data_IF_954871136391
#
_entry.id   IF_954871136391
#
_cell.length_a   1.000
_cell.length_b   1.000
_cell.length_c   1.000
_cell.angle_alpha   90.00
_cell.angle_beta   90.00
_cell.angle_gamma   90.00
#
_symmetry.space_group_name_H-M   'P 1'
#
loop_
_entity.id
_entity.type
_entity.pdbx_description
1 polymer ?
#
# COMPACT_ATOMS: atom_id res chain seq x y z
N UNK A 1 7.08 3.30 -5.40
CA UNK A 1 5.99 3.30 -4.45
C UNK A 1 5.27 4.85 -4.49
N UNK A 2 4.49 5.39 -3.68
CA UNK A 2 3.57 6.33 -3.50
C UNK A 2 3.59 6.39 -1.90
N UNK A 3 3.61 7.47 -1.31
CA UNK A 3 3.82 7.13 0.46
C UNK A 3 3.39 9.20 0.07
N UNK A 4 2.35 8.59 1.63
CA UNK A 4 1.37 10.21 1.88
C UNK A 4 2.28 10.27 3.10
N UNK A 5 3.00 11.71 3.17
CA UNK A 5 4.01 12.09 3.96
C UNK A 5 3.09 13.40 4.86
N UNK A 6 3.65 13.13 6.13
CA UNK A 6 2.67 14.35 7.06
C UNK A 6 3.80 14.63 8.09
N UNK A 7 4.28 15.78 8.05
CA UNK A 7 5.27 16.72 9.26
C UNK A 7 4.57 17.00 10.19
N UNK A 8 4.87 16.35 11.33
CA UNK A 8 4.30 16.57 12.56
C UNK A 8 5.32 17.55 13.97
N UNK A 9 6.12 18.02 13.89
CA UNK A 9 7.21 19.13 14.02
C UNK A 9 6.84 20.26 13.37
N UNK A 10 8.21 21.34 13.84
CA UNK A 10 8.07 22.44 13.35
C UNK A 10 9.25 22.56 12.36
N UNK A 11 8.72 22.01 10.90
CA UNK A 11 9.27 22.21 10.18
C UNK A 11 9.69 23.30 9.18
N UNK A 12 11.14 23.75 8.76
CA UNK A 12 11.28 24.53 7.69
C UNK A 12 10.32 24.78 6.84
N UNK A 13 9.62 23.34 6.50
CA UNK A 13 8.48 23.69 4.81
C UNK A 13 7.61 24.52 5.26
N UNK A 14 6.78 23.92 6.87
CA UNK A 14 6.03 24.51 7.26
C UNK A 14 6.08 26.01 7.44
N UNK A 15 7.09 26.19 8.03
CA UNK A 15 7.58 27.73 8.65
C UNK A 15 7.56 28.60 7.31
N UNK A 16 7.45 28.55 6.64
CA UNK A 16 8.05 28.64 4.54
C UNK A 16 6.50 28.83 4.13
N UNK A 17 5.60 28.42 4.53
CA UNK A 17 4.09 28.20 4.25
C UNK A 17 3.79 27.02 3.55
N UNK A 18 4.39 26.22 3.64
CA UNK A 18 4.20 24.67 2.40
C UNK A 18 3.26 24.12 3.81
N UNK A 19 1.99 23.29 3.18
CA UNK A 19 1.15 22.52 3.84
C UNK A 19 2.08 21.62 4.97
N UNK A 20 1.58 20.73 5.66
CA UNK A 20 2.59 19.79 6.35
C UNK A 20 1.84 18.41 5.97
N UNK A 21 1.17 18.51 4.85
CA UNK A 21 1.04 16.99 3.82
C UNK A 21 1.78 17.19 2.71
N UNK A 22 2.07 16.25 2.05
CA UNK A 22 2.96 16.32 0.56
C UNK A 22 3.24 14.75 0.30
N UNK A 23 2.63 14.48 -1.01
CA UNK A 23 3.63 13.12 -1.19
C UNK A 23 4.98 12.25 -1.32
N UNK A 24 5.41 11.53 -1.31
CA UNK A 24 6.37 11.21 -0.91
C UNK A 24 6.60 10.02 -2.10
N UNK A 25 7.65 9.68 -3.22
CA UNK A 25 7.49 8.60 -4.46
C UNK A 25 8.73 8.61 -4.44
N UNK A 26 9.57 6.85 -3.89
CA UNK A 26 10.47 5.76 -4.34
C UNK A 26 10.46 5.65 -5.93
N UNK A 27 11.66 6.14 -6.52
CA UNK A 27 12.27 5.80 -7.96
C UNK A 27 12.20 4.46 -8.17
N UNK A 28 11.72 3.94 -8.93
CA UNK A 28 11.63 2.42 -9.84
C UNK A 28 12.15 2.71 -11.05
N UNK A 29 12.97 2.13 -11.81
CA UNK A 29 13.48 1.79 -12.85
C UNK A 29 13.01 1.14 -14.01
N UNK A 30 11.82 -0.05 -13.38
CA UNK A 30 10.81 -0.57 -14.08
C UNK A 30 9.81 0.46 -14.60
N UNK A 31 9.67 1.53 -14.09
CA UNK A 31 8.34 2.45 -14.39
C UNK A 31 8.77 3.42 -15.87
N UNK A 32 7.95 3.53 -16.80
CA UNK A 32 8.50 4.28 -17.44
C UNK A 32 8.12 5.37 -17.49
N UNK A 33 7.13 6.10 -16.63
CA UNK A 33 6.25 7.43 -15.84
C UNK A 33 7.48 8.17 -15.72
N UNK A 34 8.83 7.48 -15.01
CA UNK A 34 9.48 8.34 -14.22
C UNK A 34 10.87 8.92 -15.47
N UNK A 35 10.65 8.25 -16.85
CA UNK A 35 10.92 9.16 -17.87
C UNK A 35 10.31 10.20 -18.53
N UNK A 36 9.26 10.34 -18.08
CA UNK A 36 8.34 11.50 -18.35
C UNK A 36 8.32 12.34 -17.19
N UNK A 37 8.56 12.46 -16.07
CA UNK A 37 8.77 13.16 -15.11
C UNK A 37 9.05 14.50 -15.55
N UNK A 38 9.92 14.97 -15.86
CA UNK A 38 9.90 16.29 -16.18
C UNK A 38 9.00 17.31 -17.49
N UNK A 39 8.79 16.03 -18.41
CA UNK A 39 7.66 16.65 -19.18
C UNK A 39 6.22 16.24 -18.67
N UNK A 40 5.74 15.85 -17.31
CA UNK A 40 4.73 15.63 -16.84
C UNK A 40 4.83 17.04 -15.98
N UNK A 41 5.78 17.19 -15.29
CA UNK A 41 5.93 18.65 -14.37
C UNK A 41 5.69 19.99 -15.21
N UNK A 42 6.80 19.70 -16.67
CA UNK A 42 6.18 21.15 -17.22
C UNK A 42 5.20 21.58 -18.03
N UNK A 43 4.15 20.41 -18.23
CA UNK A 43 2.80 20.67 -18.54
C UNK A 43 2.08 21.61 -17.28
N UNK A 44 2.52 21.59 -16.14
CA UNK A 44 1.74 22.26 -15.05
C UNK A 44 2.07 23.78 -15.04
N UNK A 45 3.39 23.94 -14.48
CA UNK A 45 4.24 25.02 -14.43
C UNK A 45 5.18 25.36 -15.24
N UNK A 46 5.55 24.94 -16.67
CA UNK A 46 6.04 25.51 -17.34
C UNK A 46 7.42 25.19 -17.66
N UNK A 47 8.03 26.48 -17.31
CA UNK A 47 9.88 25.95 -16.78
C UNK A 47 10.29 25.65 -15.38
N UNK A 48 10.73 24.41 -15.38
CA UNK A 48 10.88 23.84 -14.01
C UNK A 48 12.03 24.91 -13.20
N UNK A 49 13.27 24.90 -14.31
CA UNK A 49 13.80 25.28 -13.79
C UNK A 49 13.93 27.26 -13.31
N UNK A 50 12.80 27.69 -13.93
CA UNK A 50 12.88 28.91 -12.95
C UNK A 50 11.57 28.68 -12.28
N UNK A 51 10.65 28.16 -12.11
CA UNK A 51 9.44 27.91 -11.23
C UNK A 51 9.51 27.10 -10.20
N UNK A 52 10.38 25.92 -10.18
CA UNK A 52 11.37 24.91 -9.01
C UNK A 52 12.20 24.84 -8.54
N UNK A 53 12.18 24.77 -7.11
CA UNK A 53 13.06 24.88 -6.31
C UNK A 53 13.66 23.53 -5.98
N UNK A 54 14.92 22.43 -6.41
CA UNK A 54 14.53 21.19 -6.41
C UNK A 54 15.92 21.02 -5.14
N UNK A 55 15.83 20.61 -3.79
CA UNK A 55 17.52 20.54 -3.12
C UNK A 55 17.22 18.92 -2.77
N UNK A 56 18.63 18.46 -2.97
CA UNK A 56 19.33 17.33 -2.59
C UNK A 56 19.96 17.12 -1.66
N UNK A 57 18.91 16.01 -0.89
CA UNK A 57 19.12 16.18 0.80
C UNK A 57 19.66 14.21 0.56
N UNK A 58 20.57 14.00 0.56
CA UNK A 58 21.88 12.61 0.54
C UNK A 58 21.90 11.98 1.84
N UNK A 59 22.02 12.82 2.56
CA UNK A 59 22.36 11.82 4.28
C UNK A 59 21.30 12.39 5.47
N UNK A 60 20.17 12.90 4.79
CA UNK A 60 19.49 13.73 5.90
C UNK A 60 19.35 14.71 6.65
N UNK A 61 20.17 16.03 5.99
CA UNK A 61 20.43 16.70 7.12
C UNK A 61 20.47 18.29 6.90
N UNK A 62 19.45 18.00 5.72
CA UNK A 62 19.00 19.32 5.10
C UNK A 62 17.32 19.51 5.70
N UNK A 63 16.52 18.12 5.81
CA UNK A 63 15.67 17.75 5.94
C UNK A 63 14.99 16.26 7.02
N UNK A 64 15.83 16.94 8.13
CA UNK A 64 15.58 15.42 8.70
C UNK A 64 13.80 15.50 9.38
N UNK A 65 13.18 15.99 9.62
CA UNK A 65 11.95 15.86 9.59
C UNK A 65 11.19 15.32 8.50
N UNK A 66 11.56 15.51 6.89
CA UNK A 66 10.97 15.09 6.02
C UNK A 66 11.55 13.29 6.02
N UNK A 67 12.80 12.82 6.18
CA UNK A 67 13.38 11.51 6.59
C UNK A 67 12.45 11.21 8.01
N UNK A 68 12.59 11.45 8.91
CA UNK A 68 11.64 10.66 9.97
C UNK A 68 9.66 11.01 9.56
N UNK A 69 9.58 11.68 8.87
CA UNK A 69 8.06 11.48 8.37
C UNK A 69 7.59 10.37 7.44
N UNK A 70 9.09 9.86 6.46
CA UNK A 70 9.07 8.90 5.52
C UNK A 70 9.24 7.43 6.65
N UNK A 71 10.13 7.43 7.38
CA UNK A 71 9.67 6.19 7.85
C UNK A 71 8.59 6.35 8.78
N UNK A 72 8.16 7.17 8.80
CA UNK A 72 6.61 6.87 9.95
C UNK A 72 5.84 6.69 8.71
N UNK A 73 6.08 6.65 7.15
CA UNK A 73 4.97 6.47 6.10
C UNK A 73 5.22 4.94 5.65
N UNK A 74 6.38 4.48 6.55
CA UNK A 74 6.59 3.04 6.25
C UNK A 74 7.87 2.67 5.13
N UNK A 75 7.94 4.11 4.32
CA UNK A 75 9.18 4.18 3.60
C UNK A 75 10.77 3.51 3.51
N UNK A 76 11.72 3.32 3.40
CA UNK A 76 12.75 2.74 2.48
C UNK A 76 14.01 3.88 3.16
N UNK A 77 14.63 3.91 3.75
CA UNK A 77 15.85 4.95 4.11
C UNK A 77 16.58 4.76 3.03
N UNK A 78 16.38 6.10 1.89
CA UNK A 78 17.14 6.38 0.72
C UNK A 78 17.30 7.69 0.83
N UNK A 79 18.50 8.09 0.38
CA UNK A 79 18.59 10.00 -0.19
C UNK A 79 17.69 10.33 -0.67
N UNK A 80 17.26 11.64 -0.45
CA UNK A 80 15.95 12.23 -0.95
C UNK A 80 16.09 13.18 -1.71
N UNK A 81 15.05 13.51 -2.27
CA UNK A 81 15.04 15.77 -2.71
C UNK A 81 14.17 15.72 -2.48
N UNK A 82 13.92 16.94 -2.34
CA UNK A 82 12.75 17.90 -1.86
C UNK A 82 12.59 18.76 -3.28
N UNK A 83 11.21 18.85 -3.10
CA UNK A 83 11.32 19.74 -4.47
C UNK A 83 9.50 20.65 -3.98
N UNK A 84 10.30 21.71 -4.08
CA UNK A 84 9.43 22.89 -3.93
C UNK A 84 8.63 23.77 -5.23
N UNK A 85 7.46 23.97 -4.66
CA UNK A 85 6.68 25.14 -6.21
C UNK A 85 6.19 26.12 -5.02
N UNK A 86 7.11 26.98 -4.92
CA UNK A 86 6.52 28.54 -4.23
C UNK A 86 5.21 29.02 -4.64
N UNK A 87 4.97 29.15 -5.90
CA UNK A 87 4.16 29.89 -6.74
C UNK A 87 2.30 29.34 -6.14
N UNK A 88 1.89 28.06 -5.46
CA UNK A 88 1.26 27.29 -4.51
C UNK A 88 1.01 26.68 -3.82
N UNK A 89 2.36 27.10 -2.80
CA UNK A 89 2.97 26.48 -1.84
C UNK A 89 2.76 24.90 -1.98
N UNK A 90 3.35 24.35 -3.25
CA UNK A 90 3.24 23.05 -2.99
C UNK A 90 4.57 22.43 -2.88
N UNK A 91 4.77 21.09 -2.19
CA UNK A 91 6.07 20.72 -2.29
C UNK A 91 5.62 18.87 -2.20
N UNK A 92 6.84 18.55 -2.32
CA UNK A 92 6.39 16.80 -2.37
C UNK A 92 8.07 16.21 -2.20
N UNK A 93 8.45 14.82 -1.94
CA UNK A 93 9.73 14.16 -2.03
C UNK A 93 9.97 13.04 -3.02
N UNK A 94 11.07 13.27 -3.35
CA UNK A 94 11.79 12.27 -4.59
C UNK A 94 12.40 11.23 -3.77
N UNK A 95 12.97 9.73 -3.57
CA UNK A 95 13.31 9.19 -2.82
C UNK A 95 13.90 8.17 -4.04
N UNK A 96 15.40 8.02 -4.47
CA UNK A 96 16.30 7.48 -4.78
C UNK A 96 18.08 7.58 -4.59
N UNK A 97 19.01 6.21 -4.45
CA UNK A 97 20.19 6.09 -4.32
C UNK A 97 20.76 7.20 -4.93
N UNK A 98 20.34 7.36 -6.55
CA UNK A 98 21.32 8.66 -7.57
C UNK A 98 20.27 9.55 -7.92
N UNK A 99 21.42 10.59 -7.74
CA UNK A 99 20.30 12.05 -7.91
C UNK A 99 19.75 12.40 -9.28
N UNK A 100 20.13 11.54 -9.88
CA UNK A 100 19.07 11.35 -11.64
C UNK A 100 17.56 10.70 -11.23
N UNK A 101 17.53 9.75 -10.52
CA UNK A 101 16.23 9.03 -9.91
C UNK A 101 15.77 9.89 -9.10
N UNK A 102 16.50 10.15 -8.15
CA UNK A 102 15.76 11.62 -6.95
C UNK A 102 15.14 12.66 -8.04
N UNK A 103 16.19 13.32 -8.72
CA UNK A 103 15.24 14.59 -9.17
C UNK A 103 14.04 13.55 -10.44
N UNK A 104 13.89 12.94 -10.81
CA UNK A 104 12.92 11.93 -11.70
C UNK A 104 11.62 11.95 -10.90
N UNK A 105 12.02 11.06 -9.37
CA UNK A 105 11.02 10.94 -8.39
C UNK A 105 10.12 12.29 -7.81
N UNK A 106 10.87 13.41 -7.69
CA UNK A 106 10.27 14.32 -6.76
C UNK A 106 9.75 15.18 -7.88
N UNK A 107 10.18 15.44 -9.28
CA UNK A 107 9.30 16.10 -10.26
C UNK A 107 8.09 15.31 -10.57
N UNK A 108 8.17 14.14 -10.49
CA UNK A 108 6.69 13.34 -10.33
C UNK A 108 5.74 13.49 -8.89
N UNK A 109 6.70 13.43 -8.34
CA UNK A 109 5.56 13.53 -6.82
C UNK A 109 4.87 15.37 -6.56
N UNK A 110 5.97 16.19 -6.99
CA UNK A 110 5.49 17.46 -7.35
C UNK A 110 4.27 17.45 -8.12
N UNK A 111 4.48 16.96 -9.58
CA UNK A 111 3.84 16.39 -10.23
C UNK A 111 2.05 16.23 -9.51
N UNK A 112 2.01 15.26 -9.17
CA UNK A 112 1.33 14.77 -7.80
C UNK A 112 0.57 15.41 -6.89
N UNK A 113 1.63 16.48 -5.65
CA UNK A 113 0.84 17.64 -5.44
C UNK A 113 -0.21 18.60 -6.13
N UNK A 114 0.60 18.99 -7.19
CA UNK A 114 0.06 20.52 -7.99
C UNK A 114 -1.25 19.92 -8.41
N UNK A 115 -1.14 17.89 -8.90
CA UNK A 115 -2.37 17.82 -9.49
C UNK A 115 -3.72 17.31 -8.61
N UNK A 116 -3.68 17.33 -7.49
CA UNK A 116 -4.65 17.28 -6.22
C UNK A 116 -5.55 18.50 -6.48
N UNK A 117 -5.18 19.38 -6.53
CA UNK A 117 -5.89 20.78 -6.58
C UNK A 117 -6.58 21.44 -7.96
N UNK A 118 -6.22 20.70 -9.24
CA UNK A 118 -6.56 20.45 -10.17
C UNK A 118 -8.02 20.33 -10.95
N UNK A 119 -8.52 21.08 -11.71
CA UNK A 119 -9.84 20.21 -11.71
C UNK A 119 -9.80 19.50 -12.51
N UNK A 120 -11.07 18.77 -12.92
CA UNK A 120 -10.94 17.40 -13.69
C UNK A 120 -10.97 17.51 -15.54
N UNK A 121 -11.25 19.08 -16.07
CA UNK A 121 -10.85 19.13 -17.20
C UNK A 121 -9.82 19.43 -17.74
N UNK A 122 -8.76 19.90 -16.82
CA UNK A 122 -7.04 19.76 -16.88
C UNK A 122 -6.70 18.85 -16.92
N UNK A 123 -7.09 18.08 -15.31
CA UNK A 123 -6.83 15.87 -15.58
C UNK A 123 -7.03 15.72 -16.78
N UNK A 124 -8.13 15.91 -17.76
CA UNK A 124 -9.13 14.57 -18.49
C UNK A 124 -7.58 15.29 -19.93
N UNK A 125 -6.88 16.55 -20.15
CA UNK A 125 -6.20 16.46 -21.33
C UNK A 125 -5.02 15.82 -21.00
N UNK A 126 -4.50 15.72 -19.73
CA UNK A 126 -3.23 15.60 -19.71
C UNK A 126 -3.11 13.66 -19.47
N UNK A 127 -4.86 13.41 -19.24
CA UNK A 127 -4.82 11.54 -19.36
C UNK A 127 -4.22 11.10 -21.21
N UNK A 128 -4.36 11.94 -21.79
CA UNK A 128 -4.01 11.47 -23.40
C UNK A 128 -2.93 11.36 -23.02
N UNK A 129 -2.31 12.52 -22.77
CA UNK A 129 -0.40 12.20 -22.96
C UNK A 129 -0.04 11.78 -22.25
N UNK A 130 -0.70 11.37 -21.34
CA UNK A 130 0.38 10.70 -20.09
C UNK A 130 -0.46 9.83 -19.65
N UNK A 131 -0.82 8.66 -19.81
CA UNK A 131 -1.69 7.47 -18.93
C UNK A 131 -0.74 6.90 -17.92
N UNK A 132 0.48 6.75 -18.06
CA UNK A 132 1.25 6.14 -16.59
C UNK A 132 1.13 6.79 -15.55
N UNK A 133 1.03 8.38 -15.60
CA UNK A 133 0.79 8.86 -14.52
C UNK A 133 -0.45 9.39 -13.98
N UNK A 134 -1.56 9.15 -14.84
CA UNK A 134 -2.79 9.02 -14.47
C UNK A 134 -3.22 7.78 -13.95
N UNK A 135 -2.61 6.35 -14.38
CA UNK A 135 -2.91 5.25 -13.04
C UNK A 135 -1.71 5.73 -11.94
N UNK A 136 -1.02 6.08 -11.96
CA UNK A 136 -0.16 6.43 -10.75
C UNK A 136 -1.13 7.41 -9.47
N UNK A 137 -1.72 8.51 -10.51
CA UNK A 137 -2.56 9.41 -9.49
C UNK A 137 -4.08 8.32 -8.72
N UNK A 138 -4.50 7.48 -9.35
CA UNK A 138 -5.86 6.74 -9.30
C UNK A 138 -5.20 5.45 -8.11
N UNK A 139 -3.56 4.78 -8.13
CA UNK A 139 -3.52 4.46 -7.41
C UNK A 139 -2.73 4.88 -6.17
N UNK A 140 -2.63 6.20 -6.27
CA UNK A 140 -2.53 7.02 -4.67
C UNK A 140 -3.37 7.40 -4.87
N UNK A 141 -4.85 7.25 -4.68
CA UNK A 141 -6.12 7.43 -4.43
C UNK A 141 -6.51 9.16 -3.85
N UNK A 142 -5.36 9.75 -5.02
CA UNK A 142 -5.59 11.15 -5.26
C UNK A 142 -6.86 11.19 -6.39
N UNK A 143 -7.15 10.58 -7.30
CA UNK A 143 -8.27 10.63 -8.43
C UNK A 143 -9.29 9.72 -7.67
N UNK A 144 -9.78 10.52 -7.29
CA UNK A 144 -11.63 9.42 -6.58
C UNK A 144 -12.05 9.16 -8.23
N UNK A 145 -12.96 8.17 -8.21
CA UNK A 145 -12.95 7.35 -9.85
C UNK A 145 -15.13 7.48 -9.44
N UNK A 146 -15.26 8.68 -8.25
CA UNK A 146 -16.61 9.14 -8.24
C UNK A 146 -16.93 9.79 -9.63
N UNK A 147 -17.52 9.04 -10.54
CA UNK A 147 -18.66 9.40 -11.85
C UNK A 147 -17.85 10.03 -13.19
N UNK A 148 -17.63 8.96 -13.85
CA UNK A 148 -17.89 9.13 -15.13
C UNK A 148 -16.63 9.68 -16.31
N UNK A 149 -14.93 9.58 -15.53
CA UNK A 149 -14.22 10.45 -16.08
C UNK A 149 -12.71 9.80 -15.92
N UNK A 150 -12.94 8.43 -16.15
CA UNK A 150 -11.88 7.51 -16.49
C UNK A 150 -11.74 6.99 -18.26
N UNK A 151 -11.40 7.73 -18.75
CA UNK A 151 -11.10 7.53 -20.32
C UNK A 151 -11.25 5.66 -20.48
N UNK A 152 -12.00 5.76 -21.74
CA UNK A 152 -12.07 4.50 -22.00
C UNK A 152 -10.26 3.54 -22.58
N UNK A 153 -9.52 4.75 -22.62
CA UNK A 153 -8.35 4.35 -22.82
C UNK A 153 -7.31 3.97 -21.50
N UNK A 154 -7.64 4.28 -20.50
CA UNK A 154 -6.83 3.99 -19.57
C UNK A 154 -7.59 2.14 -18.71
N UNK A 155 -8.96 1.98 -19.41
CA UNK A 155 -8.70 0.24 -19.04
C UNK A 155 -8.46 -0.46 -19.76
N UNK A 156 -7.18 -0.35 -20.90
CA UNK A 156 -6.73 -1.14 -21.77
C UNK A 156 -5.36 -1.09 -21.85
N UNK A 157 -4.89 -0.45 -21.09
CA UNK A 157 -3.16 -0.58 -20.17
C UNK A 157 -2.75 -1.49 -19.34
N UNK A 158 -3.58 -1.66 -18.45
CA UNK A 158 -3.45 -2.65 -16.99
C UNK A 158 -2.79 -4.11 -17.60
N UNK A 159 -2.41 -4.65 -19.05
CA UNK A 159 -2.07 -5.60 -19.48
C UNK A 159 -1.46 -5.54 -20.70
N UNK A 160 -0.08 -5.60 -20.79
CA UNK A 160 1.32 -6.14 -22.09
C UNK A 160 1.99 -4.92 -22.59
N UNK A 161 3.20 -4.79 -21.00
CA UNK A 161 4.14 -4.16 -21.72
C UNK A 161 4.53 -4.75 -22.67
N UNK A 162 4.41 -5.11 -23.84
CA UNK A 162 5.70 -5.69 -25.15
C UNK A 162 5.93 -4.70 -25.58
N UNK A 163 6.58 -4.28 -25.28
CA UNK A 163 7.78 -3.13 -26.12
C UNK A 163 8.61 -3.09 -27.36
N UNK A 164 7.64 -2.92 -28.26
CA UNK A 164 7.99 -2.30 -29.32
C UNK A 164 8.63 -1.14 -30.23
N UNK A 165 9.75 -0.78 -29.65
CA UNK A 165 10.58 0.35 -29.74
C UNK A 165 10.22 0.21 -31.71
N UNK A 166 9.59 1.56 -31.80
CA UNK A 166 9.57 1.83 -33.14
C UNK A 166 10.74 2.42 -33.53
N UNK A 167 11.89 2.38 -34.22
CA UNK A 167 12.93 3.00 -34.48
C UNK A 167 12.81 4.32 -35.12
N UNK A 168 13.30 5.38 -34.45
CA UNK A 168 13.45 6.44 -34.97
C UNK A 168 14.73 6.22 -36.36
N UNK A 169 14.16 6.13 -37.60
CA UNK A 169 15.02 5.65 -38.77
C UNK A 169 15.24 7.53 -39.28
N UNK A 170 16.63 7.66 -38.02
CA UNK A 170 17.52 9.12 -38.49
C UNK A 170 18.42 8.50 -39.71
N UNK A 171 18.13 8.90 -40.56
CA UNK A 171 19.04 9.36 -41.96
C UNK A 171 20.00 10.77 -41.58
N UNK A 172 21.08 10.39 -41.29
CA UNK A 172 22.75 11.38 -40.74
C UNK A 172 23.54 10.36 -41.32
N UNK A 173 24.44 10.57 -42.95
CA UNK A 173 25.32 10.32 -43.94
C UNK A 173 26.53 11.34 -42.94
N UNK A 174 27.78 11.21 -41.99
CA UNK A 174 29.05 11.19 -42.60
C UNK A 174 30.21 10.50 -42.34
N UNK A 175 31.09 10.14 -42.70
CA UNK A 175 32.18 9.53 -42.77
C UNK A 175 33.37 9.92 -41.57
N UNK A 176 33.52 9.57 -40.39
CA UNK A 176 34.55 8.99 -39.85
C UNK A 176 35.20 7.77 -39.68
N UNK A 177 36.24 7.87 -40.90
CA UNK A 177 37.49 6.65 -40.48
C UNK A 177 38.24 6.66 -39.39
N UNK A 178 37.74 5.78 -38.47
CA UNK A 178 39.20 5.35 -37.34
C UNK A 178 39.08 3.46 -37.38
N UNK A 179 39.99 3.03 -37.74
CA UNK A 179 40.31 1.78 -37.31
C UNK A 179 40.79 1.59 -36.28
N UNK A 180 40.72 0.39 -35.59
CA UNK A 180 41.82 0.02 -34.69
C UNK A 180 40.91 -1.86 -34.56
N UNK A 181 41.78 -2.73 -34.68
CA UNK A 181 41.40 -3.84 -34.86
C UNK A 181 41.60 -4.13 -33.50
N UNK A 182 40.73 -5.31 -32.61
CA UNK A 182 40.88 -5.74 -31.02
C UNK A 182 39.70 -6.98 -31.84
N UNK A 183 40.15 -8.55 -31.32
CA UNK A 183 40.03 -9.88 -32.03
C UNK A 183 39.55 -9.95 -30.42
N UNK A 184 38.33 -10.33 -30.12
CA UNK A 184 38.17 -11.22 -28.81
C UNK A 184 37.18 -12.03 -29.14
N UNK A 185 37.73 -13.77 -29.44
CA UNK A 185 36.91 -14.75 -29.59
C UNK A 185 36.52 -15.29 -28.46
N UNK A 186 35.25 -16.03 -27.81
CA UNK A 186 34.98 -16.58 -26.65
C UNK A 186 33.35 -17.66 -27.11
N UNK A 187 33.81 -18.63 -27.34
CA UNK A 187 33.07 -19.45 -27.37
C UNK A 187 32.45 -20.23 -26.16
N UNK A 188 31.61 -20.64 -25.88
CA UNK A 188 30.32 -21.05 -24.93
C UNK A 188 28.96 -21.29 -24.73
N UNK A 189 28.02 -21.94 -25.28
CA UNK A 189 27.69 -23.08 -25.17
C UNK A 189 26.85 -23.22 -24.05
N UNK A 190 25.41 -23.45 -24.12
CA UNK A 190 24.64 -23.82 -22.55
C UNK A 190 23.08 -23.13 -22.59
N UNK A 191 21.97 -23.81 -23.36
CA UNK A 191 21.48 -24.89 -23.05
C UNK A 191 20.94 -25.13 -21.71
N UNK A 192 19.43 -24.95 -22.13
CA UNK A 192 18.12 -25.07 -20.90
C UNK A 192 17.04 -24.32 -21.80
N UNK A 193 15.71 -24.54 -22.29
CA UNK A 193 14.93 -24.23 -22.04
C UNK A 193 13.80 -25.11 -22.18
N UNK A 194 13.51 -24.92 -20.82
CA UNK A 194 12.05 -25.83 -20.17
C UNK A 194 10.87 -24.68 -19.71
N UNK A 195 10.11 -24.93 -20.77
CA UNK A 195 8.82 -24.16 -20.58
C UNK A 195 7.87 -25.26 -19.78
N UNK A 196 7.73 -25.29 -18.40
CA UNK A 196 6.38 -25.77 -18.08
C UNK A 196 5.51 -24.68 -17.98
N UNK A 197 4.39 -24.32 -18.46
CA UNK A 197 2.75 -23.59 -18.04
C UNK A 197 2.40 -23.60 -16.82
N UNK A 198 2.52 -22.56 -16.02
CA UNK A 198 1.58 -23.31 -14.52
C UNK A 198 -0.09 -23.42 -14.66
N UNK A 199 -0.08 -24.65 -14.83
CA UNK A 199 -1.65 -25.09 -14.31
C UNK A 199 -2.20 -23.74 -13.25
N UNK A 200 -3.43 -23.17 -13.35
CA UNK A 200 -4.41 -22.71 -13.18
C UNK A 200 -5.36 -23.39 -12.34
N UNK A 201 -4.80 -23.25 -10.90
CA UNK A 201 -5.49 -24.50 -9.68
C UNK A 201 -6.97 -23.53 -9.92
N UNK A 202 -8.50 -23.91 -9.77
CA UNK A 202 -9.61 -24.08 -9.42
C UNK A 202 -9.65 -22.78 -7.86
N UNK A 203 -9.90 -21.75 -7.91
CA UNK A 203 -10.44 -21.01 -6.83
C UNK A 203 -11.95 -21.76 -6.40
N UNK A 204 -11.21 -22.52 -5.02
CA UNK A 204 -12.03 -22.75 -4.12
C UNK A 204 -12.85 -21.73 -3.49
N UNK A 205 -14.07 -21.27 -4.02
CA UNK A 205 -15.07 -20.06 -3.14
C UNK A 205 -15.76 -20.90 -2.51
N UNK A 206 -14.67 -20.86 -0.68
CA UNK A 206 -15.38 -21.41 0.37
C UNK A 206 -16.49 -20.99 0.89
N UNK A 207 -17.67 -21.36 1.18
CA UNK A 207 -18.99 -20.78 1.66
C UNK A 207 -18.70 -19.63 2.43
N UNK A 208 -19.03 -18.50 2.29
CA UNK A 208 -19.58 -17.11 2.65
C UNK A 208 -19.90 -17.82 4.36
N UNK A 209 -19.77 -17.11 5.45
CA UNK A 209 -20.01 -17.74 6.74
C UNK A 209 -21.41 -16.81 6.80
N UNK A 210 -22.20 -17.23 7.38
CA UNK A 210 -23.95 -17.30 7.52
C UNK A 210 -23.96 -15.74 8.30
N UNK A 211 -22.68 -15.12 9.11
CA UNK A 211 -22.99 -13.88 9.81
C UNK A 211 -21.46 -13.23 9.65
N UNK A 212 -21.28 -12.44 8.82
CA UNK A 212 -20.09 -11.24 8.50
C UNK A 212 -20.31 -9.82 8.65
N UNK A 213 -19.53 -9.59 9.00
CA UNK A 213 -19.13 -7.95 9.59
C UNK A 213 -17.99 -7.46 8.24
N UNK A 214 -18.44 -6.98 7.40
CA UNK A 214 -17.49 -6.11 6.90
C UNK A 214 -17.07 -4.52 6.89
N UNK A 215 -16.32 -4.09 7.73
CA UNK A 215 -15.84 -2.54 7.55
C UNK A 215 -14.60 -2.62 6.50
N UNK A 216 -15.42 -1.20 5.65
CA UNK A 216 -14.31 -0.98 4.11
C UNK A 216 -14.20 0.64 4.70
N UNK A 217 -12.61 1.17 4.33
CA UNK A 217 -12.14 2.47 3.77
C UNK A 217 -12.82 2.93 2.70
N UNK A 218 -14.11 3.71 2.43
CA UNK A 218 -14.27 4.87 1.38
C UNK A 218 -12.66 5.44 0.39
N UNK A 219 -11.31 5.23 1.07
CA UNK A 219 -10.42 6.00 0.67
C UNK A 219 -9.23 4.99 0.21
N UNK A 220 -9.07 4.78 -0.91
CA UNK A 220 -7.88 3.67 -1.53
C UNK A 220 -6.31 4.18 -0.70
N UNK A 221 -6.66 5.45 -0.68
CA UNK A 221 -5.14 5.62 -0.45
C UNK A 221 -4.60 5.80 1.02
N UNK A 222 -5.75 5.56 1.48
CA UNK A 222 -5.26 4.58 3.46
C UNK A 222 -5.08 3.54 3.52
N UNK A 223 -5.90 3.10 2.55
CA UNK A 223 -6.32 0.95 2.79
C UNK A 223 -4.88 0.53 3.07
N UNK A 224 -3.69 0.76 3.49
CA UNK A 224 -3.08 -0.15 4.32
C UNK A 224 -3.11 0.25 5.80
N UNK A 225 -3.59 1.55 6.06
CA UNK A 225 -3.29 1.77 7.44
C UNK A 225 -5.08 2.01 7.62
N UNK A 226 -5.63 2.24 7.14
CA UNK A 226 -7.24 2.27 7.71
C UNK A 226 -7.61 0.91 7.64
N UNK A 227 -6.81 -0.03 7.12
CA UNK A 227 -7.05 -1.52 7.44
C UNK A 227 -6.94 -1.87 8.65
N UNK A 228 -5.43 -1.76 8.95
CA UNK A 228 -4.80 -1.65 10.34
C UNK A 228 -5.72 -1.04 11.70
N UNK A 229 -6.15 -0.19 11.39
CA UNK A 229 -7.00 0.51 11.77
C UNK A 229 -8.64 0.10 12.32
N UNK A 230 -8.89 -0.25 11.40
CA UNK A 230 -10.22 -1.61 11.32
C UNK A 230 -10.09 -2.21 11.86
N UNK A 231 -9.56 -3.55 11.98
CA UNK A 231 -8.94 -4.07 12.74
C UNK A 231 -8.67 -4.11 13.69
N UNK A 232 -7.66 -3.07 14.19
CA UNK A 232 -7.88 -2.23 16.14
C UNK A 232 -9.30 -2.26 16.68
N UNK A 233 -9.60 -1.00 15.76
CA UNK A 233 -11.48 -0.82 16.12
C UNK A 233 -12.35 -2.61 16.23
N UNK A 234 -11.83 -3.19 15.63
CA UNK A 234 -12.74 -4.66 15.45
C UNK A 234 -12.45 -5.15 16.69
N UNK A 235 -11.14 -5.45 16.77
CA UNK A 235 -10.31 -6.39 18.58
C UNK A 235 -10.97 -5.26 19.13
N UNK A 236 -10.57 -4.07 19.80
CA UNK A 236 -11.26 -3.19 21.00
C UNK A 236 -12.93 -3.32 21.06
N UNK A 237 -13.52 -3.34 20.06
CA UNK A 237 -15.10 -3.10 19.76
C UNK A 237 -15.75 -4.95 20.56
N UNK A 238 -14.55 -5.80 20.34
CA UNK A 238 -14.64 -7.10 20.64
C UNK A 238 -14.86 -7.86 21.76
N UNK A 239 -13.21 -6.56 22.41
CA UNK A 239 -12.75 -7.06 23.78
C UNK A 239 -13.93 -6.13 25.28
N UNK A 240 -14.31 -4.60 24.40
CA UNK A 240 -15.47 -4.45 25.17
C UNK A 240 -16.60 -5.48 25.02
N UNK A 241 -17.30 -6.08 24.31
CA UNK A 241 -18.29 -6.79 24.19
C UNK A 241 -18.16 -7.82 24.77
N UNK A 242 -17.32 -8.42 25.49
CA UNK A 242 -16.83 -9.71 26.50
C UNK A 242 -17.42 -9.65 27.96
N UNK A 243 -18.30 -9.90 28.14
CA UNK A 243 -19.00 -10.17 29.32
C UNK A 243 -18.30 -10.87 30.37
N UNK A 244 -17.20 -10.27 31.04
CA UNK A 244 -17.05 -10.73 32.99
C UNK A 244 -15.84 -11.70 32.79
N UNK A 245 -15.42 -12.12 31.58
CA UNK A 245 -13.78 -12.22 32.33
C UNK A 245 -12.82 -11.82 32.88
N UNK A 246 -13.73 -10.81 34.05
CA UNK A 246 -12.74 -10.54 34.87
C UNK A 246 -12.97 -11.34 36.33
N UNK A 247 -13.02 -12.68 35.81
CA UNK A 247 -12.35 -13.64 37.22
C UNK A 247 -11.61 -13.18 37.72
N UNK A 248 -11.47 -12.85 39.15
CA UNK A 248 -10.12 -12.93 40.22
C UNK A 248 -9.98 -14.27 39.90
N UNK A 249 -8.42 -14.50 39.65
CA UNK A 249 -7.90 -15.85 39.40
C UNK A 249 -7.96 -16.54 40.70
N UNK A 250 -8.78 -17.84 40.49
CA UNK A 250 -8.75 -18.71 42.00
C UNK A 250 -7.70 -18.41 42.22
N UNK A 251 -7.57 -18.12 44.28
CA UNK A 251 -6.57 -18.50 44.64
C UNK A 251 -6.25 -19.97 45.47
N UNK A 252 -5.61 -20.60 44.40
CA UNK A 252 -5.00 -21.94 45.00
C UNK A 252 -4.78 -23.01 44.16
N UNK A 253 -4.41 -22.41 42.71
CA UNK A 253 -3.96 -23.96 42.12
C UNK A 253 -2.47 -23.13 41.90
N UNK A 254 -1.51 -23.79 42.68
CA UNK A 254 -0.48 -24.17 42.78
C UNK A 254 -0.52 -25.60 41.82
N UNK A 255 -0.05 -25.32 40.85
CA UNK A 255 0.63 -26.06 39.80
C UNK A 255 1.96 -26.34 39.33
N UNK A 256 2.88 -26.87 40.33
CA UNK A 256 4.26 -27.62 40.24
C UNK A 256 4.84 -28.26 38.64
N UNK A 257 5.12 -27.22 37.88
CA UNK A 257 5.54 -27.25 36.80
C UNK A 257 7.12 -26.78 36.13
N UNK A 258 7.91 -27.84 36.17
CA UNK A 258 9.63 -27.98 36.12
C UNK A 258 9.39 -27.14 34.62
N UNK A 259 10.46 -26.06 34.77
CA UNK A 259 10.85 -25.51 33.38
C UNK A 259 12.32 -25.72 33.15
N UNK A 260 12.17 -27.05 32.25
CA UNK A 260 13.11 -27.72 31.76
C UNK A 260 12.68 -27.69 30.65
N UNK A 261 12.27 -27.60 29.05
CA UNK A 261 12.20 -28.41 27.80
C UNK A 261 12.09 -26.74 27.39
N UNK A 262 13.03 -26.51 26.11
CA UNK A 262 13.39 -25.20 25.45
C UNK A 262 12.51 -25.20 24.03
N UNK A 263 12.36 -24.42 23.48
CA UNK A 263 12.22 -24.22 21.77
C UNK A 263 11.00 -24.39 21.04
N UNK A 264 10.13 -23.15 21.33
CA UNK A 264 8.91 -22.78 20.31
C UNK A 264 9.41 -21.84 19.96
N UNK A 265 9.94 -21.37 18.39
CA UNK A 265 9.86 -20.24 17.51
C UNK A 265 8.62 -19.68 17.21
N UNK A 266 8.56 -18.25 17.62
CA UNK A 266 7.04 -17.47 17.54
C UNK A 266 6.78 -17.98 15.74
N UNK A 267 6.36 -18.25 15.55
CA UNK A 267 5.26 -17.97 14.26
C UNK A 267 4.82 -16.69 14.15
N UNK A 268 5.31 -16.45 12.55
CA UNK A 268 4.68 -14.74 12.15
C UNK A 268 3.02 -15.21 12.44
N UNK A 269 2.39 -13.95 11.99
CA UNK A 269 1.08 -13.91 12.10
C UNK A 269 0.39 -14.65 10.06
N UNK A 270 1.59 -14.47 9.66
CA UNK A 270 0.74 -15.29 8.34
C UNK A 270 1.75 -16.68 8.48
N UNK A 271 2.60 -17.31 9.38
CA UNK A 271 2.73 -18.60 9.47
C UNK A 271 1.67 -19.50 10.30
N UNK A 272 1.02 -18.52 11.18
CA UNK A 272 -0.23 -19.61 12.00
C UNK A 272 -1.60 -19.28 11.05
N UNK A 273 -1.71 -18.61 9.96
CA UNK A 273 -3.05 -18.60 9.37
C UNK A 273 -2.62 -19.44 8.28
N UNK A 274 -1.66 -19.77 7.49
CA UNK A 274 -1.23 -20.99 6.77
C UNK A 274 -1.01 -22.67 7.28
N UNK A 275 -1.09 -22.65 8.92
CA UNK A 275 -1.23 -23.23 9.41
C UNK A 275 -2.83 -24.16 9.31
N UNK A 276 -3.78 -23.25 9.83
CA UNK A 276 -5.04 -22.98 10.11
C UNK A 276 -5.53 -23.25 8.43
N UNK A 277 -5.37 -22.48 7.70
CA UNK A 277 -5.97 -23.13 6.25
C UNK A 277 -5.56 -24.24 5.94
N UNK A 278 -4.38 -24.85 6.08
CA UNK A 278 -4.24 -26.29 6.16
C UNK A 278 -4.97 -27.43 6.97
N UNK A 279 -5.53 -26.91 8.06
CA UNK A 279 -6.22 -28.32 9.21
C UNK A 279 -7.67 -27.81 8.75
N UNK A 280 -8.20 -26.51 7.53
CA UNK A 280 -9.23 -26.62 7.38
C UNK A 280 -9.31 -27.00 6.03
N UNK A 281 -8.54 -27.64 5.35
CA UNK A 281 -8.78 -28.33 4.18
C UNK A 281 -8.49 -29.70 4.00
N UNK A 282 -7.77 -30.13 5.65
CA UNK A 282 -7.60 -31.63 5.97
C UNK A 282 -8.91 -32.29 6.46
N UNK A 283 -9.53 -31.47 6.92
CA UNK A 283 -10.99 -32.56 7.96
C UNK A 283 -11.88 -33.23 7.01
N UNK A 284 -11.33 -33.93 6.02
CA UNK A 284 -12.29 -34.82 5.69
C UNK A 284 -11.68 -36.22 5.43
N UNK A 285 -12.05 -37.07 6.60
CA UNK A 285 -11.76 -38.57 6.64
C UNK A 285 -10.64 -38.98 7.78
N UNK A 286 -10.98 -39.47 8.99
CA UNK A 286 -10.43 -40.06 10.00
C UNK A 286 -11.46 -40.48 11.18
N UNK A 287 -11.88 -41.70 11.43
CA UNK A 287 -12.63 -42.20 12.53
C UNK A 287 -12.18 -41.65 13.79
N UNK A 288 -13.42 -41.14 14.44
CA UNK A 288 -13.71 -41.95 15.88
C UNK A 288 -13.77 -41.62 17.20
N UNK A 289 -12.79 -40.06 17.37
CA UNK A 289 -12.49 -39.29 18.48
C UNK A 289 -13.92 -38.54 18.46
N UNK A 290 -14.60 -38.81 20.00
CA UNK A 290 -15.12 -37.20 20.18
C UNK A 290 -14.93 -36.21 20.55
N UNK A 291 -15.20 -35.55 19.70
CA UNK A 291 -14.70 -34.22 19.65
C UNK A 291 -14.70 -32.97 20.85
N UNK A 292 -13.27 -32.67 20.93
CA UNK A 292 -13.18 -31.89 22.45
C UNK A 292 -13.75 -30.51 21.97
N UNK A 293 -14.39 -29.69 23.16
CA UNK A 293 -15.33 -28.93 22.67
C UNK A 293 -14.33 -27.91 23.15
N UNK A 294 -14.20 -27.37 21.40
CA UNK A 294 -13.30 -25.87 21.33
C UNK A 294 -14.17 -24.72 21.37
N UNK A 295 -13.42 -23.47 21.97
CA UNK A 295 -13.97 -22.48 21.92
C UNK A 295 -14.58 -21.72 20.76
N UNK A 296 -15.24 -21.14 20.46
CA UNK A 296 -15.46 -20.57 18.98
C UNK A 296 -14.49 -19.63 19.19
N UNK A 297 -13.37 -20.08 17.58
CA UNK A 297 -13.29 -18.48 17.07
C UNK A 297 -13.24 -17.65 16.39
N UNK A 298 -13.70 -16.56 16.72
CA UNK A 298 -13.53 -15.33 15.50
C UNK A 298 -12.35 -14.92 14.70
N UNK A 299 -12.66 -14.97 13.32
CA UNK A 299 -12.16 -15.53 12.41
C UNK A 299 -11.78 -13.80 11.95
N UNK A 300 -10.70 -12.97 11.37
CA UNK A 300 -10.72 -11.82 10.65
C UNK A 300 -9.78 -12.37 9.63
N UNK A 301 -10.70 -11.55 8.63
CA UNK A 301 -10.10 -11.97 7.29
C UNK A 301 -10.07 -10.17 7.11
N UNK A 302 -8.74 -9.96 6.39
CA UNK A 302 -8.32 -8.33 6.17
C UNK A 302 -7.97 -8.67 4.44
N UNK A 303 -8.42 -7.84 3.56
CA UNK A 303 -7.86 -7.29 1.91
C UNK A 303 -7.64 -6.09 2.09
N UNK A 304 -5.74 -6.07 2.74
CA UNK A 304 -5.22 -4.42 3.00
C UNK A 304 -4.69 -3.98 1.41
N UNK A 305 -5.52 -4.46 0.42
CA UNK A 305 -5.43 -3.60 -0.84
C UNK A 305 -6.77 -2.96 -1.61
N UNK A 306 -7.81 -2.87 -0.02
CA UNK A 306 -8.93 -2.37 -0.37
C UNK A 306 -9.63 -1.72 0.92
N UNK A 307 -8.77 -1.77 1.94
CA UNK A 307 -9.11 -1.31 3.24
C UNK A 307 -10.27 -2.07 3.69
N UNK A 308 -10.78 -3.38 3.35
CA UNK A 308 -11.70 -3.88 4.14
C UNK A 308 -10.93 -5.28 4.82
N UNK A 309 -11.55 -5.13 6.16
CA UNK A 309 -11.33 -5.91 7.03
C UNK A 309 -13.01 -6.51 7.32
N UNK A 310 -13.10 -8.15 7.47
CA UNK A 310 -14.48 -9.14 7.53
C UNK A 310 -14.11 -9.56 8.75
N UNK A 311 -15.02 -9.35 9.74
CA UNK A 311 -15.23 -10.46 10.68
C UNK A 311 -15.79 -11.21 10.64
N UNK A 312 -15.88 -12.62 10.23
CA UNK A 312 -16.42 -13.54 10.57
C UNK A 312 -16.49 -14.77 11.66
N UNK A 313 -17.85 -14.97 11.94
CA UNK A 313 -18.36 -15.63 13.27
C UNK A 313 -18.91 -16.99 12.82
N UNK A 314 -18.56 -18.31 12.88
CA UNK A 314 -18.65 -19.25 12.79
C UNK A 314 -20.25 -19.58 13.71
N UNK A 315 -21.25 -20.45 13.02
CA UNK A 315 -22.34 -20.79 13.41
C UNK A 315 -22.35 -21.90 14.52
N UNK A 316 -21.36 -22.45 14.35
CA UNK A 316 -21.08 -23.31 16.39
C UNK A 316 -21.15 -21.98 17.59
N UNK A 317 -20.73 -21.02 17.60
CA UNK A 317 -20.90 -20.23 18.39
C UNK A 317 -22.01 -19.43 19.05
N UNK A 318 -23.44 -19.71 18.05
CA UNK A 318 -24.65 -19.66 18.80
C UNK A 318 -25.17 -19.98 20.15
N UNK A 319 -24.09 -20.30 21.50
CA UNK A 319 -24.39 -21.04 22.95
C UNK A 319 -23.78 -19.82 23.93
N UNK A 320 -22.77 -18.11 23.32
CA UNK A 320 -22.90 -17.07 24.03
C UNK A 320 -23.37 -15.82 23.78
N UNK A 321 -24.02 -15.22 24.19
CA UNK A 321 -24.43 -13.94 23.82
C UNK A 321 -23.43 -13.11 22.98
N UNK A 322 -23.30 -13.49 22.15
CA UNK A 322 -22.49 -12.82 20.89
C UNK A 322 -22.98 -11.49 20.90
N UNK A 323 -22.34 -10.49 20.53
CA UNK A 323 -22.95 -8.69 20.13
C UNK A 323 -23.89 -8.99 19.18
N UNK A 324 -25.02 -8.32 19.22
CA UNK A 324 -25.34 -7.74 17.79
C UNK A 324 -24.41 -7.15 16.91
N UNK A 325 -25.26 -7.10 15.77
CA UNK A 325 -24.42 -6.40 14.92
C UNK A 325 -24.13 -4.73 14.84
N UNK A 326 -25.22 -4.39 15.47
CA UNK A 326 -25.82 -3.14 15.92
C UNK A 326 -24.77 -2.53 16.83
N UNK A 327 -24.28 -3.21 17.96
CA UNK A 327 -23.83 -3.12 19.26
C UNK A 327 -22.29 -3.26 18.77
N UNK A 328 -21.79 -4.33 17.86
CA UNK A 328 -20.25 -4.18 17.55
C UNK A 328 -19.99 -2.77 16.48
N UNK A 329 -21.01 -2.26 15.83
CA UNK A 329 -20.84 -0.93 14.99
C UNK A 329 -20.66 -0.07 16.07
N UNK A 330 -21.65 -0.07 16.98
CA UNK A 330 -21.83 1.59 17.94
C UNK A 330 -20.42 1.08 18.69
N UNK A 331 -19.86 0.13 19.05
CA UNK A 331 -18.69 -0.28 19.59
C UNK A 331 -17.72 0.70 18.59
N UNK A 332 -17.46 -0.27 17.72
CA UNK A 332 -16.00 0.42 16.40
C UNK A 332 -16.44 2.02 16.62
N UNK A 333 -17.90 2.86 16.49
CA UNK A 333 -18.13 3.77 16.58
C UNK A 333 -17.10 4.49 18.18
N UNK A 334 -17.26 3.87 19.09
CA UNK A 334 -17.14 4.20 20.27
C UNK A 334 -15.40 4.78 20.44
N UNK A 335 -15.04 2.93 19.89
CA UNK A 335 -13.42 3.36 19.95
C UNK A 335 -12.76 3.96 19.30
N UNK A 336 -13.48 4.57 18.15
CA UNK A 336 -12.98 5.29 16.65
C UNK A 336 -13.42 7.09 17.34
N UNK A 337 -14.26 7.15 18.56
CA UNK A 337 -13.98 8.44 19.57
C UNK A 337 -13.01 8.88 20.49
N UNK A 338 -12.96 7.40 21.30
CA UNK A 338 -12.47 7.28 22.32
C UNK A 338 -10.42 7.34 21.81
N UNK A 339 -9.95 7.38 20.47
CA UNK A 339 -9.18 7.20 20.29
C UNK A 339 -8.71 8.72 19.56
N UNK A 340 -9.30 9.71 19.24
CA UNK A 340 -8.98 10.66 18.86
C UNK A 340 -8.49 11.28 17.56
N UNK A 341 -8.66 9.77 16.88
CA UNK A 341 -8.18 9.71 15.23
C UNK A 341 -9.60 10.17 14.50
N UNK A 342 -8.19 11.31 13.54
CA UNK A 342 -9.12 11.69 12.74
C UNK A 342 -10.84 11.12 11.91
N UNK A 343 -11.72 11.16 11.97
CA UNK A 343 -13.06 10.54 11.29
C UNK A 343 -12.48 9.94 9.87
N UNK A 344 -11.92 8.39 10.32
CA UNK A 344 -12.38 7.75 8.66
C UNK A 344 -13.63 7.52 8.81
N UNK A 345 -14.55 7.46 7.45
CA UNK A 345 -15.52 6.69 6.96
C UNK A 345 -15.52 5.56 6.89
N UNK A 346 -16.16 4.99 7.62
CA UNK A 346 -15.81 3.25 7.67
C UNK A 346 -17.72 3.03 7.21
N UNK A 347 -17.37 2.05 6.30
CA UNK A 347 -18.95 1.62 5.88
C UNK A 347 -19.15 0.56 6.33
N UNK A 348 -19.89 -0.23 7.21
CA UNK A 348 -20.27 -1.29 7.82
C UNK A 348 -21.14 -1.71 6.82
N UNK A 349 -21.19 -3.24 6.36
CA UNK A 349 -22.03 -4.29 5.74
C UNK A 349 -22.18 -5.70 6.83
N UNK A 350 -23.54 -5.57 6.94
CA UNK A 350 -23.83 -7.23 7.44
C UNK A 350 -23.77 -7.98 6.20
N UNK A 351 -22.79 -9.27 6.24
CA UNK A 351 -23.25 -10.26 5.31
C UNK A 351 -23.83 -11.33 5.96
#
# INVERSE_FOLDING_TARGET
TVLGLTLTQASRLIDQGYPADAPGISYDKAQTVFQEAASVLSEFIGDIKEECEIVHDPDWAEFPEVAEAIKEAGGEENCIAVGMYPKSAKWAVGMASGWKGREAAVKLALSMSIAQDMDAGTLAGMARNYPDFMVMLMEAGILTTTGSLVPAALRSHAGGNKGKGKGAEGKGKEKGKGKDKGGGKGKGRGGGNSQTAPQRRPGGGGRVPTRAVAISCEVPSLCPRATKEAVRLLNEALEALRPGISGKPPEGAEDERDPADGGAGALSVGGALEAELAELRGSSGGDGAAPAKRTPRIAFHSEVTRGVAVLSIPEEADGEELPTASQLVEEVFAAQTRSGARPVRFVVRMM
#
